data_IF_930683400871
#
_entry.id   IF_930683400871
#
_cell.length_a   1.000
_cell.length_b   1.000
_cell.length_c   1.000
_cell.angle_alpha   90.00
_cell.angle_beta   90.00
_cell.angle_gamma   90.00
#
_symmetry.space_group_name_H-M   'P 1'
#
loop_
_entity.id
_entity.type
_entity.pdbx_description
1 polymer ?
#
# COMPACT_ATOMS: atom_id res chain seq x y z
N UNK A 1 -10.49 -1.56 25.20
CA UNK A 1 -10.46 -2.50 24.77
C UNK A 1 -11.05 -2.04 23.66
N UNK A 2 -12.71 -1.67 23.37
CA UNK A 2 -13.31 -1.91 22.05
C UNK A 2 -12.67 -0.56 21.36
N UNK A 3 -11.59 -0.24 21.30
CA UNK A 3 -11.11 0.88 20.87
C UNK A 3 -10.63 0.18 19.61
N UNK A 4 -9.85 -1.13 20.06
CA UNK A 4 -9.34 -1.88 18.84
C UNK A 4 -9.83 -2.46 17.68
N UNK A 5 -11.29 -2.41 18.05
CA UNK A 5 -12.06 -2.87 16.50
C UNK A 5 -12.18 -2.06 15.92
N UNK A 6 -12.03 -0.96 15.92
CA UNK A 6 -12.77 -0.24 15.07
C UNK A 6 -10.81 0.29 14.16
N UNK A 7 -9.65 -0.32 14.60
CA UNK A 7 -8.87 -0.09 13.83
C UNK A 7 -8.74 -1.74 12.85
N UNK A 8 -9.45 -1.85 12.51
CA UNK A 8 -9.41 -3.59 11.48
C UNK A 8 -8.32 -3.26 10.64
N UNK A 9 -7.84 -3.92 10.29
CA UNK A 9 -6.79 -3.70 9.22
C UNK A 9 -7.41 -4.28 7.92
N UNK A 10 -7.11 -4.12 6.85
CA UNK A 10 -7.41 -4.66 5.50
C UNK A 10 -7.36 -5.55 5.57
N UNK A 11 -8.23 -6.53 5.06
CA UNK A 11 -7.53 -7.95 4.40
C UNK A 11 -6.71 -7.77 3.50
N UNK A 12 -6.25 -8.90 3.39
CA UNK A 12 -5.48 -9.58 2.13
C UNK A 12 -6.01 -10.62 2.14
N UNK A 13 -6.28 -10.84 0.54
CA UNK A 13 -6.69 -12.49 0.67
C UNK A 13 -5.65 -12.82 -0.74
N UNK A 14 -4.50 -12.41 -1.17
CA UNK A 14 -3.79 -13.38 -1.86
C UNK A 14 -3.12 -12.00 -2.33
N UNK A 15 -1.66 -12.32 -2.50
CA UNK A 15 -0.99 -11.82 -3.23
C UNK A 15 -0.52 -11.30 -4.69
N UNK A 16 -0.70 -10.86 -5.79
CA UNK A 16 -0.23 -10.66 -7.05
C UNK A 16 0.44 -11.55 -7.69
N UNK A 17 0.48 -12.17 -8.86
CA UNK A 17 1.48 -12.92 -8.80
C UNK A 17 2.62 -12.19 -9.76
N UNK A 18 2.30 -11.24 -9.86
CA UNK A 18 3.62 -10.10 -10.50
C UNK A 18 4.26 -9.24 -9.45
N UNK A 19 3.52 -9.40 -8.17
CA UNK A 19 4.70 -8.64 -7.16
C UNK A 19 5.72 -8.91 -6.88
N UNK A 20 6.77 -8.12 -7.15
CA UNK A 20 8.15 -8.74 -6.78
C UNK A 20 8.40 -9.30 -5.69
N UNK A 21 9.32 -10.20 -5.67
CA UNK A 21 10.03 -10.79 -4.21
C UNK A 21 10.39 -10.41 -3.28
N UNK A 22 11.15 -9.27 -4.46
CA UNK A 22 11.96 -7.97 -3.13
C UNK A 22 11.72 -6.52 -3.93
N UNK A 23 11.80 -5.75 -2.59
CA UNK A 23 11.46 -4.59 -3.39
C UNK A 23 10.33 -3.72 -3.80
N UNK A 24 9.05 -4.43 -3.59
CA UNK A 24 8.00 -4.34 -3.88
C UNK A 24 7.60 -2.97 -2.99
N UNK A 25 8.15 -2.71 -2.31
CA UNK A 25 7.52 -1.69 -0.70
C UNK A 25 8.87 -0.81 -0.79
N UNK A 26 9.05 0.42 -0.88
CA UNK A 26 9.88 1.35 -0.48
C UNK A 26 9.42 2.25 0.78
N UNK A 27 10.22 2.70 1.23
CA UNK A 27 10.44 3.85 2.46
C UNK A 27 10.73 4.82 2.49
N UNK A 28 10.45 6.28 2.66
CA UNK A 28 10.71 7.34 2.27
C UNK A 28 10.21 7.84 3.22
N UNK A 29 11.20 8.75 3.80
CA UNK A 29 11.09 9.79 4.95
C UNK A 29 10.28 11.65 4.28
N UNK A 30 9.38 11.09 5.48
CA UNK A 30 9.27 12.97 5.04
C UNK A 30 9.02 13.92 6.65
N UNK A 31 10.04 14.77 6.86
CA UNK A 31 10.49 15.40 8.31
C UNK A 31 10.66 13.81 9.38
N UNK A 32 11.11 12.85 9.09
CA UNK A 32 11.20 11.75 10.25
C UNK A 32 10.38 11.01 9.81
N UNK A 33 9.21 11.49 9.40
CA UNK A 33 7.88 10.32 9.31
C UNK A 33 8.39 9.24 8.18
N UNK A 34 8.26 7.64 8.58
CA UNK A 34 7.91 7.20 7.81
C UNK A 34 6.85 6.96 6.67
N UNK A 35 7.38 7.27 5.35
CA UNK A 35 6.22 6.57 4.34
C UNK A 35 6.31 5.31 3.61
N UNK A 36 5.42 4.58 3.94
CA UNK A 36 5.39 3.29 2.43
C UNK A 36 4.38 3.30 1.60
N UNK A 37 5.50 3.07 0.41
CA UNK A 37 5.05 3.89 -1.08
C UNK A 37 5.27 2.36 -1.69
N UNK A 38 4.47 2.08 -2.87
CA UNK A 38 4.61 0.80 -3.53
C UNK A 38 5.70 1.00 -4.04
N UNK A 39 6.61 0.15 -4.77
CA UNK A 39 8.15 0.55 -5.85
C UNK A 39 7.43 1.23 -7.44
N UNK A 40 8.51 1.47 -7.74
CA UNK A 40 7.98 2.27 -9.39
C UNK A 40 7.68 1.46 -10.33
N UNK A 41 8.16 -0.14 -10.33
CA UNK A 41 7.80 -0.80 -10.92
C UNK A 41 6.26 -1.91 -10.38
N UNK A 42 5.37 -1.75 -8.91
CA UNK A 42 4.71 -2.13 -8.94
C UNK A 42 3.29 -0.63 -9.47
N UNK A 43 4.21 0.22 -9.15
CA UNK A 43 3.44 1.26 -9.69
C UNK A 43 3.01 1.38 -11.06
N UNK A 44 4.20 1.18 -12.00
CA UNK A 44 4.02 0.64 -13.35
C UNK A 44 2.94 -0.13 -13.83
N UNK A 45 2.97 -1.35 -13.06
CA UNK A 45 2.36 -2.52 -13.25
C UNK A 45 0.79 -2.27 -13.03
N UNK A 46 0.59 -1.15 -11.87
CA UNK A 46 -0.93 -0.96 -11.73
C UNK A 46 -1.27 -0.30 -12.40
N UNK A 47 -0.63 1.01 -13.46
CA UNK A 47 -1.32 1.98 -14.26
C UNK A 47 -1.80 0.96 -15.54
N UNK A 48 -0.69 0.07 -15.96
CA UNK A 48 -1.03 -0.83 -16.78
C UNK A 48 -2.24 -0.99 -16.47
N UNK A 49 -2.82 -1.80 -15.69
CA UNK A 49 -3.78 -2.44 -15.39
C UNK A 49 -5.17 -1.95 -15.42
N UNK A 50 -4.79 -0.11 -14.81
CA UNK A 50 -5.60 0.37 -14.51
C UNK A 50 -6.38 0.79 -16.08
N UNK A 51 -5.07 1.31 -17.56
CA UNK A 51 -5.49 1.34 -18.12
C UNK A 51 -6.03 0.59 -19.11
N UNK A 52 -5.71 -1.11 -19.07
CA UNK A 52 -6.59 -1.58 -19.76
C UNK A 52 -7.90 -2.18 -18.67
N UNK A 53 -8.67 -1.35 -17.82
CA UNK A 53 -9.49 -1.62 -17.05
C UNK A 53 -10.35 -0.53 -17.71
N UNK A 54 -9.79 0.37 -18.26
CA UNK A 54 -10.32 1.75 -18.30
C UNK A 54 -10.55 1.39 -20.10
N UNK A 55 -10.15 0.63 -20.71
CA UNK A 55 -10.54 0.24 -22.42
C UNK A 55 -11.29 -1.11 -22.20
N UNK A 56 -11.84 -1.43 -21.32
CA UNK A 56 -12.30 -2.85 -21.10
C UNK A 56 -11.86 -3.88 -21.58
N UNK A 57 -10.57 -4.10 -21.51
CA UNK A 57 -9.54 -5.29 -21.97
C UNK A 57 -8.97 -5.96 -20.98
N UNK A 58 -9.02 -6.31 -19.57
CA UNK A 58 -8.54 -6.70 -18.96
C UNK A 58 -8.88 -8.05 -18.58
N UNK A 59 -8.82 -8.83 -18.50
CA UNK A 59 -8.55 -10.58 -18.61
C UNK A 59 -9.16 -10.45 -17.21
N UNK A 60 -10.00 -11.97 -16.99
CA UNK A 60 -10.57 -12.55 -15.67
C UNK A 60 -8.87 -12.15 -14.67
N UNK A 61 -7.91 -13.08 -15.58
CA UNK A 61 -6.61 -13.04 -14.04
C UNK A 61 -6.12 -11.72 -14.06
N UNK A 62 -5.96 -10.54 -15.30
CA UNK A 62 -5.52 -9.49 -14.95
C UNK A 62 -6.53 -8.67 -13.88
N UNK A 63 -7.93 -9.02 -13.92
CA UNK A 63 -8.85 -8.49 -12.68
C UNK A 63 -8.44 -8.75 -11.30
N UNK A 64 -8.28 -9.92 -11.22
CA UNK A 64 -7.70 -10.58 -9.73
C UNK A 64 -6.50 -9.80 -9.81
N UNK A 65 -5.53 -9.74 -10.26
CA UNK A 65 -4.53 -9.28 -10.13
C UNK A 65 -4.31 -7.57 -9.63
N UNK A 66 -5.54 -6.54 -10.75
CA UNK A 66 -5.33 -5.53 -9.82
C UNK A 66 -6.06 -5.64 -8.62
N UNK A 67 -7.09 -6.18 -8.41
CA UNK A 67 -7.64 -6.17 -6.83
C UNK A 67 -7.24 -6.96 -6.01
N UNK A 68 -6.26 -7.37 -6.37
CA UNK A 68 -4.83 -7.58 -5.13
C UNK A 68 -4.14 -6.79 -4.98
N UNK A 69 -3.46 -6.05 -6.14
CA UNK A 69 -2.95 -4.73 -6.33
C UNK A 69 -3.62 -3.67 -5.23
N UNK A 70 -4.98 -3.55 -5.43
CA UNK A 70 -5.64 -2.94 -4.61
C UNK A 70 -5.59 -2.94 -3.11
N UNK A 71 -5.96 -3.96 -2.55
CA UNK A 71 -5.87 -4.51 -1.43
C UNK A 71 -4.61 -3.60 -1.17
N UNK A 72 -3.16 -4.02 -1.43
CA UNK A 72 -1.93 -3.78 -0.90
C UNK A 72 -2.08 -2.30 -0.83
N UNK A 73 -2.57 -1.68 -1.70
CA UNK A 73 -3.00 0.41 -1.71
C UNK A 73 -3.21 0.15 -0.50
N UNK A 74 -4.97 -0.30 -0.41
CA UNK A 74 -5.34 0.15 0.91
C UNK A 74 -4.66 0.03 1.86
N UNK A 75 -3.69 -1.05 1.95
CA UNK A 75 -2.87 -1.44 3.19
C UNK A 75 -2.22 -0.39 3.72
N UNK A 76 -1.60 -0.11 2.56
CA UNK A 76 -0.13 0.54 2.51
C UNK A 76 -0.83 2.33 2.84
N UNK A 77 -1.80 2.36 2.95
CA UNK A 77 -2.80 3.89 3.19
C UNK A 77 -2.65 3.78 4.50
N UNK A 78 -3.22 2.25 4.87
CA UNK A 78 -3.72 2.61 6.69
C UNK A 78 -2.36 2.76 7.30
N UNK A 79 -1.36 1.69 6.75
CA UNK A 79 -0.20 2.48 7.63
C UNK A 79 0.12 3.49 8.00
N UNK A 80 0.29 3.96 7.11
CA UNK A 80 0.78 5.41 6.52
C UNK A 80 -0.10 6.16 7.41
N UNK A 81 -1.10 6.10 7.59
CA UNK A 81 -2.32 6.93 8.46
C UNK A 81 -1.67 6.67 9.98
N UNK A 82 -1.69 5.32 10.22
CA UNK A 82 -1.70 5.27 11.32
C UNK A 82 -0.44 6.47 12.17
N UNK A 83 1.14 5.61 11.23
CA UNK A 83 1.99 6.08 11.43
C UNK A 83 2.15 7.86 11.67
N UNK A 84 1.45 8.88 11.15
CA UNK A 84 1.37 9.50 11.27
C UNK A 84 0.52 9.95 12.37
N UNK A 85 -0.66 9.30 12.57
CA UNK A 85 -1.36 9.83 13.80
C UNK A 85 -0.81 9.25 14.94
N UNK A 86 0.64 8.10 15.18
CA UNK A 86 1.12 7.62 16.71
C UNK A 86 2.13 9.34 16.49
N UNK A 87 2.17 9.29 18.00
CA UNK A 87 2.93 10.33 18.55
C UNK A 87 4.29 10.04 18.32
N UNK A 88 4.97 11.22 17.75
CA UNK A 88 6.32 11.22 17.08
C UNK A 88 7.22 11.32 18.34
N UNK A 89 8.51 10.81 18.04
CA UNK A 89 9.09 10.95 19.44
C UNK A 89 10.05 12.02 19.28
N UNK A 90 9.06 13.15 19.47
CA UNK A 90 10.34 14.46 19.37
C UNK A 90 10.99 15.17 20.11
N UNK A 91 11.05 14.12 21.21
CA UNK A 91 12.27 14.46 21.80
C UNK A 91 13.54 14.33 21.51
N UNK A 92 13.46 13.77 19.98
CA UNK A 92 14.75 13.39 19.88
C UNK A 92 15.24 14.45 19.25
N UNK A 93 14.12 15.59 18.86
CA UNK A 93 14.55 16.04 18.10
C UNK A 93 15.39 16.95 19.13
N UNK A 94 15.23 17.22 19.66
CA UNK A 94 15.44 17.76 20.52
C UNK A 94 16.95 17.94 20.79
N UNK A 95 16.72 17.06 20.94
CA UNK A 95 18.10 16.90 21.60
C UNK A 95 19.10 17.24 21.43
#
# INVERSE_FOLDING_TARGET
MSSIAQHVLPKLHSLPTTLPLEGAVRIELEEGVPIFRASESVQARIEILLEKQHKQQLSQQEAHELDAYEEIDDYLSLLNRLVRDLPQPESQQDS
#
